data_IF_046853904191
#
_entry.id   IF_046853904191
#
_cell.length_a   1.000
_cell.length_b   1.000
_cell.length_c   1.000
_cell.angle_alpha   90.00
_cell.angle_beta   90.00
_cell.angle_gamma   90.00
#
_symmetry.space_group_name_H-M   'P 1'
#
loop_
_entity.id
_entity.type
_entity.pdbx_description
1 polymer ?
#
# COMPACT_ATOMS: atom_id res chain seq x y z
N UNK A 1 18.26 4.70 20.50
CA UNK A 1 17.89 3.56 20.91
C UNK A 1 16.37 3.90 21.97
N UNK A 2 15.66 2.83 20.93
CA UNK A 2 14.25 2.51 21.43
C UNK A 2 13.72 1.82 21.02
N UNK A 3 14.00 0.66 22.07
CA UNK A 3 13.20 -0.99 22.31
C UNK A 3 11.45 -0.72 21.41
N UNK A 4 11.35 -1.72 20.51
CA UNK A 4 10.41 -2.30 20.23
C UNK A 4 9.99 -3.70 20.65
N UNK A 5 9.20 -4.31 22.46
CA UNK A 5 8.68 -5.20 22.16
C UNK A 5 7.97 -5.71 21.39
N UNK A 6 8.25 -7.31 20.52
CA UNK A 6 7.09 -7.62 20.12
C UNK A 6 5.71 -8.59 20.87
N UNK A 7 4.65 -8.00 20.83
CA UNK A 7 3.90 -9.46 21.86
C UNK A 7 3.67 -10.70 21.35
N UNK A 8 4.19 -11.98 22.01
CA UNK A 8 4.28 -13.05 22.05
C UNK A 8 2.51 -13.53 21.56
N UNK A 9 2.43 -14.38 20.58
CA UNK A 9 0.90 -15.45 20.87
C UNK A 9 2.06 -16.97 20.68
N UNK A 10 1.93 -17.91 21.45
CA UNK A 10 1.67 -18.89 21.18
C UNK A 10 1.39 -19.78 20.37
N UNK A 11 2.07 -20.21 19.62
CA UNK A 11 1.63 -21.96 18.89
C UNK A 11 2.25 -23.28 19.55
N UNK A 12 1.84 -23.67 20.06
CA UNK A 12 2.15 -24.77 20.99
C UNK A 12 2.32 -25.91 19.90
N UNK A 13 4.23 -27.22 20.17
CA UNK A 13 4.39 -28.21 20.15
C UNK A 13 3.80 -28.99 18.61
N UNK A 14 4.54 -29.66 18.30
CA UNK A 14 5.79 -30.81 19.04
C UNK A 14 6.31 -31.59 17.42
N UNK A 15 7.60 -31.31 17.05
CA UNK A 15 8.78 -32.61 17.53
C UNK A 15 9.90 -32.09 16.86
N UNK A 16 11.18 -32.82 17.37
CA UNK A 16 12.30 -32.86 17.15
C UNK A 16 13.54 -31.65 17.46
N UNK A 17 13.66 -31.62 18.63
CA UNK A 17 14.80 -30.22 18.55
C UNK A 17 16.27 -30.44 18.09
N UNK A 18 16.58 -30.11 16.79
CA UNK A 18 17.95 -29.75 16.94
C UNK A 18 18.36 -28.64 16.76
N UNK A 19 19.43 -27.72 17.60
CA UNK A 19 20.00 -26.82 17.56
C UNK A 19 19.84 -25.42 17.64
N UNK A 20 19.25 -24.77 19.04
CA UNK A 20 19.27 -23.50 19.80
C UNK A 20 20.20 -22.84 18.84
N UNK A 21 20.46 -22.01 17.80
CA UNK A 21 20.74 -20.70 17.72
C UNK A 21 19.28 -20.08 17.24
N UNK A 22 18.62 -19.49 18.17
CA UNK A 22 17.66 -17.84 17.84
C UNK A 22 17.89 -17.27 16.74
N UNK A 23 18.68 -17.72 15.74
CA UNK A 23 19.00 -17.01 14.63
C UNK A 23 17.23 -16.47 14.57
N UNK A 24 17.62 -15.31 13.90
CA UNK A 24 15.97 -14.83 13.19
C UNK A 24 16.29 -15.35 11.84
N UNK A 25 15.03 -16.10 11.91
CA UNK A 25 14.85 -16.41 9.96
C UNK A 25 13.77 -15.18 9.54
N UNK A 26 14.64 -15.18 8.46
CA UNK A 26 14.26 -13.68 7.66
C UNK A 26 12.74 -14.21 7.04
N UNK A 27 11.88 -13.29 6.84
CA UNK A 27 10.75 -13.50 6.16
C UNK A 27 11.18 -13.46 5.11
N UNK A 28 10.87 -14.44 3.94
CA UNK A 28 10.78 -14.50 2.75
C UNK A 28 9.14 -14.90 2.17
N UNK A 29 8.88 -13.60 1.25
CA UNK A 29 7.45 -13.37 0.56
C UNK A 29 7.92 -13.94 -0.65
N UNK A 30 6.87 -14.48 -1.59
CA UNK A 30 7.21 -14.96 -3.43
C UNK A 30 6.50 -16.55 -2.86
N UNK A 31 6.47 -16.95 -4.54
CA UNK A 31 6.18 -17.81 -5.60
C UNK A 31 7.11 -19.06 -5.26
N UNK A 32 8.42 -18.95 -5.09
CA UNK A 32 9.33 -19.71 -5.31
C UNK A 32 10.16 -19.56 -6.74
N UNK A 33 9.59 -18.76 -7.59
CA UNK A 33 10.32 -18.49 -9.30
C UNK A 33 11.06 -17.27 -8.89
N UNK A 34 10.30 -16.11 -7.79
CA UNK A 34 11.16 -14.59 -7.55
C UNK A 34 10.67 -15.09 -5.82
N UNK A 35 11.25 -14.76 -5.35
CA UNK A 35 11.36 -14.88 -3.36
C UNK A 35 12.47 -13.01 -3.11
N UNK A 36 11.44 -12.50 -2.17
CA UNK A 36 12.00 -11.60 -1.50
C UNK A 36 12.58 -12.21 0.00
N UNK A 37 13.43 -12.12 0.25
CA UNK A 37 14.08 -12.35 1.66
C UNK A 37 13.99 -10.95 1.92
N UNK A 38 13.77 -10.97 3.50
CA UNK A 38 14.03 -9.64 4.03
C UNK A 38 15.56 -9.60 5.06
N UNK A 39 16.19 -10.52 4.87
CA UNK A 39 17.77 -10.69 4.83
C UNK A 39 18.62 -10.06 3.95
N UNK A 40 17.98 -10.19 2.82
CA UNK A 40 18.93 -9.46 1.58
C UNK A 40 18.99 -8.07 1.19
N UNK A 41 17.81 -7.75 1.23
CA UNK A 41 17.50 -6.54 0.90
C UNK A 41 15.96 -5.96 1.51
N UNK A 42 16.07 -5.10 1.71
CA UNK A 42 14.64 -3.98 2.13
C UNK A 42 13.83 -3.69 1.36
N UNK A 43 14.41 -3.05 0.10
CA UNK A 43 14.02 -2.96 -1.12
C UNK A 43 12.97 -3.81 -2.01
N UNK A 44 13.21 -5.01 -1.44
CA UNK A 44 12.73 -6.01 -2.42
C UNK A 44 11.34 -6.15 -2.25
N UNK A 45 10.31 -6.26 -3.43
CA UNK A 45 8.75 -6.52 -3.19
C UNK A 45 8.40 -7.48 -4.47
N UNK A 46 7.65 -8.58 -4.17
CA UNK A 46 6.72 -9.35 -5.54
C UNK A 46 5.41 -9.59 -5.05
N UNK A 47 5.27 -9.58 -6.42
CA UNK A 47 3.65 -9.80 -6.92
C UNK A 47 2.80 -10.20 -5.43
N UNK A 48 1.65 -9.75 -5.12
CA UNK A 48 0.88 -10.82 -4.12
C UNK A 48 -0.08 -11.48 -4.83
N UNK A 49 0.25 -12.75 -4.19
CA UNK A 49 -0.74 -14.34 -4.46
C UNK A 49 -1.36 -14.38 -3.01
N UNK A 50 -2.58 -14.67 -3.44
CA UNK A 50 -3.77 -15.19 -2.33
C UNK A 50 -4.26 -16.35 -2.23
N UNK A 51 -3.86 -17.12 -1.37
CA UNK A 51 -3.98 -18.66 -0.91
C UNK A 51 -3.14 -19.67 -1.56
N UNK A 52 -2.67 -20.52 -0.65
CA UNK A 52 -1.33 -21.15 -0.50
C UNK A 52 -1.53 -22.29 -1.53
N UNK A 53 -3.04 -22.51 -1.71
CA UNK A 53 -3.06 -23.65 -2.81
C UNK A 53 -3.33 -23.28 -4.25
N UNK A 54 -4.50 -21.97 -4.23
CA UNK A 54 -4.74 -21.39 -5.87
C UNK A 54 -4.12 -20.36 -5.96
N UNK A 55 -3.45 -19.94 -5.44
CA UNK A 55 -1.93 -18.75 -5.48
C UNK A 55 -2.46 -17.58 -6.76
N UNK A 56 -3.82 -17.38 -5.89
CA UNK A 56 -4.29 -15.94 -6.83
C UNK A 56 -3.36 -14.76 -6.71
N UNK A 57 -3.08 -14.20 -7.63
CA UNK A 57 -2.27 -12.80 -8.20
C UNK A 57 -3.27 -11.90 -8.09
N UNK A 58 -3.35 -10.65 -7.16
CA UNK A 58 -3.85 -9.26 -7.21
C UNK A 58 -3.67 -8.74 -7.88
N UNK A 59 -3.74 -8.26 -8.96
CA UNK A 59 -2.84 -6.83 -10.02
C UNK A 59 -2.73 -6.04 -9.79
N UNK A 60 -1.28 -5.40 -9.50
CA UNK A 60 -0.97 -4.32 -9.35
C UNK A 60 -0.40 -3.88 -7.82
N UNK A 61 -0.76 -5.06 -6.70
CA UNK A 61 -0.34 -5.03 -5.31
C UNK A 61 0.76 -5.80 -5.22
N UNK A 62 1.46 -5.17 -4.84
CA UNK A 62 2.98 -6.27 -4.87
C UNK A 62 2.61 -5.85 -2.49
N UNK A 63 4.07 -6.88 -2.33
CA UNK A 63 4.24 -7.14 -1.04
C UNK A 63 5.43 -7.13 -0.96
N UNK A 64 6.63 -6.98 0.32
CA UNK A 64 7.56 -6.38 -0.03
C UNK A 64 8.16 -6.25 1.35
N UNK A 65 9.30 -6.35 2.07
CA UNK A 65 9.97 -6.51 3.58
C UNK A 65 9.69 -5.14 4.57
N UNK A 66 9.27 -3.90 3.31
CA UNK A 66 8.86 -2.59 4.09
C UNK A 66 7.93 -2.21 3.14
N UNK A 67 6.35 -2.30 3.80
CA UNK A 67 4.94 -2.05 3.44
C UNK A 67 5.26 -0.97 2.69
N UNK A 68 5.56 -0.18 2.98
CA UNK A 68 5.81 1.30 2.09
C UNK A 68 6.26 1.48 0.75
N UNK A 69 7.51 0.70 0.64
CA UNK A 69 8.02 0.37 -0.28
C UNK A 69 7.39 -0.53 -1.50
N UNK A 70 6.71 -1.50 -1.10
CA UNK A 70 5.42 -2.17 -1.43
C UNK A 70 4.74 -1.56 -1.62
N UNK A 71 4.08 -0.40 -1.00
CA UNK A 71 2.75 0.29 -1.46
C UNK A 71 3.43 1.39 -2.29
N UNK A 72 4.45 1.70 -2.32
CA UNK A 72 4.50 2.68 -2.97
C UNK A 72 5.35 2.50 -4.94
N UNK A 73 5.21 0.81 -4.96
CA UNK A 73 6.29 0.19 -6.13
C UNK A 73 4.58 -0.18 -6.85
N UNK A 74 3.37 -0.15 -5.73
CA UNK A 74 2.37 -0.68 -6.07
C UNK A 74 1.56 0.14 -6.77
N UNK A 75 0.63 -0.06 -7.83
CA UNK A 75 -0.45 0.50 -8.49
C UNK A 75 -2.17 0.51 -8.25
N UNK A 76 -2.72 1.11 -9.04
CA UNK A 76 -4.45 0.89 -8.22
C UNK A 76 -5.29 0.20 -9.41
N UNK A 77 -4.48 -0.55 -10.23
CA UNK A 77 -5.04 -1.42 -11.18
C UNK A 77 -6.68 -1.85 -10.78
N UNK A 78 -6.23 -2.97 -10.01
CA UNK A 78 -7.26 -4.14 -9.43
C UNK A 78 -8.68 -3.00 -8.90
N UNK A 79 -8.32 -1.60 -8.69
CA UNK A 79 -9.78 -0.84 -7.50
C UNK A 79 -10.22 -0.64 -8.99
N UNK A 80 -10.49 -0.63 -10.17
CA UNK A 80 -10.38 -0.49 -11.38
C UNK A 80 -11.29 -1.75 -12.24
N UNK A 81 -11.18 -2.80 -11.66
CA UNK A 81 -12.11 -4.29 -12.00
C UNK A 81 -12.80 -4.56 -10.50
N UNK A 82 -13.62 -4.63 -11.29
CA UNK A 82 -14.83 -5.84 -10.04
C UNK A 82 -15.01 -6.82 -9.75
N UNK A 83 -14.69 -7.53 -10.19
CA UNK A 83 -13.47 -9.12 -10.09
C UNK A 83 -12.47 -9.06 -8.63
N UNK A 84 -11.69 -8.14 -9.50
CA UNK A 84 -10.61 -8.07 -8.57
C UNK A 84 -11.06 -7.31 -6.97
N UNK A 85 -11.80 -6.44 -7.05
CA UNK A 85 -12.61 -6.08 -5.14
C UNK A 85 -13.59 -7.14 -4.50
N UNK A 86 -14.07 -7.90 -5.50
CA UNK A 86 -14.79 -8.76 -4.76
C UNK A 86 -13.84 -10.04 -4.44
N UNK A 87 -13.00 -10.46 -5.04
CA UNK A 87 -11.86 -11.19 -4.49
C UNK A 87 -11.18 -10.44 -3.42
N UNK A 88 -10.71 -9.36 -3.33
CA UNK A 88 -10.23 -9.10 -2.48
C UNK A 88 -11.14 -8.62 -0.88
N UNK A 89 -12.29 -8.23 -0.93
CA UNK A 89 -13.61 -8.38 -0.29
C UNK A 89 -13.56 -9.76 1.16
N UNK A 90 -13.60 -10.74 -0.09
CA UNK A 90 -13.29 -12.04 0.65
C UNK A 90 -12.52 -12.19 1.21
N UNK A 91 -11.06 -11.80 1.15
CA UNK A 91 -9.66 -11.80 2.11
C UNK A 91 -9.73 -11.09 3.27
N UNK A 92 -9.88 -9.76 3.00
CA UNK A 92 -9.82 -8.82 4.31
C UNK A 92 -11.13 -9.55 5.10
N UNK A 93 -12.49 -9.58 5.39
CA UNK A 93 -13.39 -10.70 5.76
C UNK A 93 -14.32 -10.86 4.94
N UNK A 94 -14.38 -12.03 4.77
CA UNK A 94 -15.52 -12.68 4.23
C UNK A 94 -17.00 -12.98 4.60
N UNK A 95 -17.08 -12.22 5.94
CA UNK A 95 -17.93 -12.11 6.56
C UNK A 95 -18.58 -10.35 6.72
N UNK A 96 -18.25 -9.62 6.03
CA UNK A 96 -18.21 -8.00 6.02
C UNK A 96 -18.79 -7.98 4.55
N UNK A 97 -20.26 -7.86 4.55
CA UNK A 97 -20.86 -7.42 3.09
C UNK A 97 -20.38 -5.46 2.69
N UNK A 98 -18.77 -5.51 2.28
CA UNK A 98 -18.64 -4.21 1.81
C UNK A 98 -19.28 -3.97 0.30
N UNK A 99 -19.97 -2.93 0.42
CA UNK A 99 -20.93 -2.67 -1.14
C UNK A 99 -19.95 -1.42 -1.43
N UNK A 100 -18.74 -2.17 -1.92
CA UNK A 100 -17.60 -1.17 -3.08
C UNK A 100 -18.15 -1.73 -4.20
N UNK A 101 -17.89 -0.81 -5.28
CA UNK A 101 -18.14 -0.86 -6.79
C UNK A 101 -16.42 -0.22 -7.15
N UNK A 102 -16.08 -1.01 -8.38
CA UNK A 102 -14.52 -0.57 -9.38
C UNK A 102 -14.97 0.90 -9.36
N UNK A 103 -13.82 1.89 -9.64
CA UNK A 103 -13.53 2.81 -10.34
C UNK A 103 -13.64 2.79 -11.59
N UNK A 104 -14.44 3.81 -12.15
CA UNK A 104 -14.75 3.46 -13.60
C UNK A 104 -13.63 4.18 -14.46
N UNK A 105 -12.90 3.05 -15.23
CA UNK A 105 -11.68 3.30 -16.11
C UNK A 105 -12.12 4.65 -17.08
N UNK A 106 -13.10 4.78 -17.67
CA UNK A 106 -13.70 6.03 -18.53
C UNK A 106 -14.14 7.15 -18.43
N UNK A 107 -13.76 7.49 -16.71
CA UNK A 107 -13.35 8.89 -16.83
C UNK A 107 -11.86 9.15 -17.07
N UNK A 108 -12.05 10.45 -16.70
CA UNK A 108 -10.80 11.24 -17.55
C UNK A 108 -9.99 11.45 -15.99
N UNK A 109 -9.18 10.68 -16.26
CA UNK A 109 -8.22 10.68 -14.80
C UNK A 109 -6.44 11.31 -15.04
N UNK A 110 -5.81 11.94 -14.27
CA UNK A 110 -4.54 12.36 -14.28
C UNK A 110 -3.49 11.54 -14.35
N UNK A 111 -3.91 10.42 -13.73
CA UNK A 111 -3.15 8.95 -13.58
C UNK A 111 -3.74 7.79 -13.92
N UNK A 112 -3.10 6.94 -15.24
CA UNK A 112 -3.58 5.64 -15.52
C UNK A 112 -3.89 4.93 -14.66
N UNK A 113 -4.50 3.99 -14.57
CA UNK A 113 -4.71 2.78 -13.41
C UNK A 113 -3.21 1.60 -12.92
N UNK A 114 -2.20 1.79 -13.95
CA UNK A 114 -0.95 1.25 -14.19
C UNK A 114 -0.01 2.09 -13.46
N UNK A 115 -0.47 3.33 -12.98
CA UNK A 115 0.47 4.81 -12.51
C UNK A 115 0.99 4.21 -11.33
N UNK A 116 2.43 4.13 -10.62
CA UNK A 116 2.50 3.48 -9.45
C UNK A 116 1.97 4.67 -8.30
N UNK A 117 2.15 4.38 -7.01
CA UNK A 117 1.15 5.37 -6.18
C UNK A 117 2.67 6.12 -5.63
N UNK A 118 4.02 5.67 -5.99
CA UNK A 118 4.90 6.61 -5.56
C UNK A 118 5.03 8.06 -6.85
N UNK A 119 4.33 7.68 -8.03
CA UNK A 119 4.68 8.73 -8.83
C UNK A 119 3.10 9.99 -9.01
N UNK A 120 1.95 8.80 -8.06
CA UNK A 120 1.03 9.70 -7.29
C UNK A 120 1.46 10.67 -5.99
N UNK A 121 2.13 10.15 -5.13
CA UNK A 121 2.26 10.90 -4.26
C UNK A 121 3.32 11.60 -4.65
N UNK A 122 4.42 11.63 -4.82
CA UNK A 122 5.03 12.38 -5.61
C UNK A 122 4.61 13.53 -6.13
N UNK A 123 3.30 13.72 -6.94
CA UNK A 123 2.72 14.74 -6.87
C UNK A 123 1.48 15.43 -6.70
N UNK A 124 1.45 14.59 -5.49
CA UNK A 124 -0.08 14.85 -4.63
C UNK A 124 0.66 16.11 -3.51
N UNK A 125 1.95 16.45 -3.28
CA UNK A 125 2.17 17.77 -2.28
C UNK A 125 2.60 18.63 -3.04
N UNK A 126 2.37 19.67 -2.33
CA UNK A 126 2.64 21.20 -3.31
C UNK A 126 4.28 21.30 -3.04
N UNK A 127 5.01 21.03 -4.20
CA UNK A 127 6.43 21.14 -4.44
C UNK A 127 6.89 22.89 -4.35
N UNK A 128 6.47 23.94 -4.28
CA UNK A 128 6.77 25.42 -4.17
C UNK A 128 5.26 26.34 -3.73
N UNK A 129 5.47 26.66 -3.17
CA UNK A 129 4.38 27.47 -2.72
C UNK A 129 5.18 29.05 -3.33
N UNK A 130 4.05 29.28 -4.26
CA UNK A 130 4.85 30.83 -5.43
C UNK A 130 3.97 31.75 -4.23
N UNK A 131 5.02 32.52 -3.29
CA UNK A 131 4.74 33.63 -2.28
C UNK A 131 4.45 35.19 -3.48
N UNK A 132 4.04 34.84 -4.96
CA UNK A 132 3.66 36.18 -5.26
C UNK A 132 2.11 37.00 -5.81
N UNK A 133 1.61 35.27 -4.30
CA UNK A 133 -0.10 35.70 -4.74
C UNK A 133 -0.35 37.28 -4.03
N UNK A 134 -0.82 37.60 -5.13
CA UNK A 134 -1.25 39.29 -4.41
C UNK A 134 -2.73 39.25 -4.24
N UNK A 135 -3.16 39.47 -2.88
CA UNK A 135 -4.98 39.01 -2.39
C UNK A 135 -5.38 40.69 -2.90
N UNK A 136 -4.60 41.34 -3.85
CA UNK A 136 -5.13 43.01 -3.84
C UNK A 136 -6.56 42.82 -4.60
N UNK A 137 -7.46 41.50 -5.61
CA UNK A 137 -8.23 41.64 -6.19
C UNK A 137 -9.56 41.17 -4.98
N UNK A 138 -9.19 40.20 -3.75
CA UNK A 138 -9.95 39.80 -3.30
C UNK A 138 -10.06 40.71 -1.58
N UNK A 139 -9.12 41.69 -1.35
CA UNK A 139 -9.11 42.59 -0.54
C UNK A 139 -9.98 44.20 -1.36
N UNK A 140 -9.96 44.07 -2.34
CA UNK A 140 -10.59 45.31 -3.08
C UNK A 140 -11.91 44.84 -3.57
N UNK A 141 -12.46 43.50 -3.40
CA UNK A 141 -14.16 43.02 -3.48
C UNK A 141 -14.89 42.74 -1.98
N UNK A 142 -13.60 42.88 -1.05
CA UNK A 142 -14.23 42.41 0.36
C UNK A 142 -13.72 43.23 1.50
N UNK A 143 -13.84 44.25 1.20
CA UNK A 143 -13.13 45.33 1.70
C UNK A 143 -14.33 45.78 3.11
N UNK A 144 -14.10 45.69 4.22
CA UNK A 144 -15.20 46.16 5.34
C UNK A 144 -15.74 47.47 4.74
N UNK A 145 -16.86 47.68 5.06
CA UNK A 145 -17.33 49.11 4.40
C UNK A 145 -16.85 50.41 5.66
N UNK A 146 -16.79 49.44 6.94
CA UNK A 146 -16.47 50.42 8.03
C UNK A 146 -15.46 49.24 8.66
N UNK A 147 -13.99 49.92 9.45
CA UNK A 147 -13.40 49.52 10.58
C UNK A 147 -13.50 49.91 11.53
N UNK A 148 -14.53 49.03 12.89
CA UNK A 148 -14.58 49.64 14.17
C UNK A 148 -13.49 49.26 14.99
#
# INVERSE_FOLDING_TARGET
MTNFIPLIFPLTNNKNITKYFYGAVPVVYGNGESNCSCDQTPLCTVPTYIDENIRLLVPGILIGCFIVEALLQSNLFCFYNQSCIETLKHLINPYIELNTSALNQTLPSRFAPNSTIRSIVDQLMVEEWINTTSHKAYYDRYQPITCT
#
